data_IF_778449035801
#
_entry.id   IF_778449035801
#
_cell.length_a   1.000
_cell.length_b   1.000
_cell.length_c   1.000
_cell.angle_alpha   90.00
_cell.angle_beta   90.00
_cell.angle_gamma   90.00
#
_symmetry.space_group_name_H-M   'P 1'
#
loop_
_entity.id
_entity.type
_entity.pdbx_description
1 polymer ?
2 non-polymer ?
3 non-polymer ?
4 non-polymer ?
5 water ?
#
# COMPACT_ATOMS: atom_id res chain seq x y z
N UNK A 11 7.93 14.51 -3.08
CA UNK A 11 7.27 13.21 -3.06
C UNK A 11 5.94 13.29 -3.79
N UNK A 12 5.82 12.52 -4.87
CA UNK A 12 4.65 12.54 -5.72
C UNK A 12 3.67 11.47 -5.24
N UNK A 13 2.51 11.91 -4.76
CA UNK A 13 1.54 11.02 -4.14
C UNK A 13 0.28 10.90 -5.00
N UNK A 14 -0.31 9.69 -4.98
CA UNK A 14 -1.58 9.43 -5.65
C UNK A 14 -2.47 8.59 -4.72
N UNK A 15 -3.76 8.59 -5.04
CA UNK A 15 -4.73 7.78 -4.28
C UNK A 15 -4.71 6.36 -4.84
N UNK A 16 -4.18 5.39 -4.10
CA UNK A 16 -4.10 4.02 -4.64
C UNK A 16 -5.45 3.36 -4.84
N UNK A 17 -6.50 3.82 -4.18
CA UNK A 17 -7.79 3.15 -4.32
C UNK A 17 -8.55 3.60 -5.57
N UNK A 18 -8.08 4.62 -6.28
CA UNK A 18 -8.74 5.09 -7.49
C UNK A 18 -7.81 5.13 -8.71
N UNK A 19 -6.60 4.58 -8.62
CA UNK A 19 -5.63 4.69 -9.72
C UNK A 19 -6.12 3.98 -10.97
N UNK A 20 -7.03 3.01 -10.83
CA UNK A 20 -7.55 2.31 -12.00
C UNK A 20 -8.80 2.97 -12.58
N UNK A 21 -9.34 3.99 -11.91
CA UNK A 21 -10.53 4.66 -12.39
C UNK A 21 -10.29 6.06 -12.93
N UNK A 22 -9.28 6.79 -12.42
CA UNK A 22 -8.98 8.11 -12.95
C UNK A 22 -7.48 8.37 -12.78
N UNK A 23 -6.94 9.19 -13.68
CA UNK A 23 -5.53 9.48 -13.69
C UNK A 23 -4.84 8.71 -14.80
N UNK A 24 -3.53 8.88 -14.94
CA UNK A 24 -2.82 8.33 -16.11
C UNK A 24 -2.55 6.84 -16.06
N UNK A 25 -2.89 6.15 -14.97
CA UNK A 25 -2.79 4.70 -14.93
C UNK A 25 -4.13 4.03 -15.20
N UNK A 26 -5.20 4.80 -15.43
CA UNK A 26 -6.53 4.23 -15.50
C UNK A 26 -6.77 3.49 -16.81
N UNK A 27 -6.21 3.98 -17.91
CA UNK A 27 -6.40 3.35 -19.22
C UNK A 27 -5.08 2.70 -19.63
N UNK A 28 -4.97 1.37 -19.56
CA UNK A 28 -3.69 0.72 -19.91
C UNK A 28 -3.23 1.02 -21.32
N UNK A 29 -4.15 1.24 -22.25
CA UNK A 29 -3.77 1.50 -23.63
C UNK A 29 -3.04 2.82 -23.80
N UNK A 30 -3.11 3.71 -22.79
CA UNK A 30 -2.51 5.03 -22.87
C UNK A 30 -1.29 5.16 -21.95
N UNK A 31 -0.61 4.04 -21.68
CA UNK A 31 0.55 4.04 -20.78
C UNK A 31 1.75 4.77 -21.36
N UNK A 32 1.97 4.69 -22.67
CA UNK A 32 3.14 5.29 -23.30
C UNK A 32 2.73 6.62 -23.92
N UNK A 33 3.28 7.71 -23.40
CA UNK A 33 2.97 9.06 -23.85
C UNK A 33 4.27 9.73 -24.27
N UNK A 34 4.32 10.23 -25.50
CA UNK A 34 5.47 10.99 -25.97
C UNK A 34 5.43 12.39 -25.40
N UNK A 35 6.53 12.81 -24.77
CA UNK A 35 6.64 14.13 -24.16
C UNK A 35 7.71 14.99 -24.82
N UNK A 36 8.46 14.42 -25.77
CA UNK A 36 9.44 15.16 -26.53
C UNK A 36 9.78 14.41 -27.80
N UNK A 37 10.61 15.01 -28.66
CA UNK A 37 10.96 14.33 -29.91
C UNK A 37 11.50 12.93 -29.72
N UNK A 38 12.31 12.74 -28.67
CA UNK A 38 12.88 11.45 -28.32
C UNK A 38 12.68 11.17 -26.84
N UNK A 39 11.57 11.65 -26.27
CA UNK A 39 11.28 11.52 -24.86
C UNK A 39 9.91 10.85 -24.70
N UNK A 40 9.83 9.88 -23.79
CA UNK A 40 8.57 9.18 -23.53
C UNK A 40 8.39 8.95 -22.04
N UNK A 41 7.18 9.20 -21.57
CA UNK A 41 6.77 8.85 -20.21
C UNK A 41 5.94 7.56 -20.27
N UNK A 42 6.23 6.63 -19.36
CA UNK A 42 5.56 5.34 -19.33
C UNK A 42 4.92 5.17 -17.96
N UNK A 43 3.59 5.06 -17.94
CA UNK A 43 2.85 4.90 -16.69
C UNK A 43 2.67 3.41 -16.42
N UNK A 44 3.37 2.91 -15.40
CA UNK A 44 3.38 1.50 -15.04
C UNK A 44 2.60 1.34 -13.74
N UNK A 45 1.63 0.43 -13.74
CA UNK A 45 0.84 0.13 -12.55
C UNK A 45 1.08 -1.32 -12.15
N UNK A 46 1.68 -1.52 -10.98
CA UNK A 46 1.95 -2.86 -10.51
C UNK A 46 0.75 -3.38 -9.71
N UNK A 47 0.41 -4.65 -9.96
CA UNK A 47 -0.65 -5.34 -9.25
C UNK A 47 -0.11 -6.63 -8.68
N UNK A 48 -0.86 -7.23 -7.75
CA UNK A 48 -0.69 -8.63 -7.43
C UNK A 48 -1.40 -9.44 -8.51
N UNK A 49 -0.64 -10.12 -9.38
CA UNK A 49 0.82 -10.12 -9.43
C UNK A 49 1.29 -9.94 -10.88
N UNK A 50 1.12 -8.74 -11.42
CA UNK A 50 1.47 -8.50 -12.82
C UNK A 50 1.69 -7.02 -13.01
N UNK A 51 2.30 -6.66 -14.13
CA UNK A 51 2.59 -5.28 -14.48
C UNK A 51 1.67 -4.82 -15.60
N UNK A 52 1.12 -3.62 -15.43
CA UNK A 52 0.37 -2.94 -16.47
C UNK A 52 1.19 -1.77 -17.01
N UNK A 53 1.42 -1.69 -18.33
CA UNK A 53 1.05 -2.66 -19.36
C UNK A 53 2.10 -3.76 -19.51
N UNK A 54 1.80 -4.76 -20.33
CA UNK A 54 2.77 -5.81 -20.63
C UNK A 54 2.49 -6.33 -22.03
N UNK A 55 3.37 -6.07 -23.01
CA UNK A 55 4.68 -5.43 -22.85
C UNK A 55 4.65 -3.90 -22.85
N UNK A 56 5.71 -3.31 -22.31
CA UNK A 56 6.03 -1.90 -22.51
C UNK A 56 6.87 -1.79 -23.78
N UNK A 57 6.42 -0.94 -24.71
CA UNK A 57 7.05 -0.81 -26.01
C UNK A 57 7.58 0.61 -26.17
N UNK A 58 8.90 0.72 -26.37
CA UNK A 58 9.58 2.01 -26.47
C UNK A 58 10.67 1.93 -27.53
N UNK A 59 11.08 3.09 -28.08
CA UNK A 59 12.16 3.09 -29.07
C UNK A 59 13.55 3.10 -28.43
N UNK A 60 14.48 2.44 -29.13
CA UNK A 60 15.89 2.54 -28.78
C UNK A 60 16.34 3.99 -28.78
N UNK A 61 17.21 4.34 -27.83
CA UNK A 61 17.84 5.64 -27.80
C UNK A 61 16.96 6.77 -27.30
N UNK A 62 15.69 6.53 -27.03
CA UNK A 62 14.82 7.55 -26.47
C UNK A 62 14.96 7.58 -24.96
N UNK A 63 14.84 8.78 -24.39
CA UNK A 63 14.82 8.94 -22.95
C UNK A 63 13.46 8.52 -22.41
N UNK A 64 13.45 7.49 -21.56
CA UNK A 64 12.21 6.95 -21.00
C UNK A 64 12.10 7.42 -19.56
N UNK A 65 10.94 7.94 -19.20
CA UNK A 65 10.63 8.34 -17.83
C UNK A 65 9.54 7.40 -17.32
N UNK A 66 9.91 6.44 -16.50
CA UNK A 66 8.94 5.55 -15.89
C UNK A 66 8.28 6.22 -14.69
N UNK A 67 6.95 6.16 -14.67
CA UNK A 67 6.12 6.62 -13.54
C UNK A 67 5.38 5.38 -13.04
N UNK A 68 5.84 4.83 -11.91
CA UNK A 68 5.44 3.52 -11.45
C UNK A 68 4.72 3.68 -10.10
N UNK A 69 3.57 3.05 -9.97
CA UNK A 69 2.90 2.99 -8.67
C UNK A 69 2.18 1.65 -8.54
N UNK A 70 1.66 1.39 -7.35
CA UNK A 70 1.02 0.13 -7.03
C UNK A 70 -0.45 0.36 -6.71
N UNK A 71 -1.31 -0.55 -7.17
CA UNK A 71 -2.72 -0.49 -6.81
C UNK A 71 -3.06 -1.32 -5.57
N UNK A 72 -2.08 -2.02 -4.98
CA UNK A 72 -2.38 -2.82 -3.78
C UNK A 72 -1.26 -2.81 -2.75
N UNK A 73 -0.17 -3.54 -2.99
CA UNK A 73 0.85 -3.72 -1.97
C UNK A 73 2.22 -3.25 -2.47
N UNK A 74 3.24 -3.36 -1.61
CA UNK A 74 4.60 -3.03 -2.01
C UNK A 74 5.11 -4.01 -3.06
N UNK A 75 5.61 -3.47 -4.17
CA UNK A 75 6.20 -4.25 -5.25
C UNK A 75 7.59 -3.69 -5.55
N UNK A 76 8.29 -4.36 -6.46
CA UNK A 76 9.56 -3.86 -6.97
C UNK A 76 9.51 -3.70 -8.48
N UNK A 77 10.42 -2.89 -9.03
CA UNK A 77 10.51 -2.68 -10.48
C UNK A 77 12.00 -2.65 -10.81
N UNK A 78 12.53 -3.81 -11.20
CA UNK A 78 13.92 -3.94 -11.61
C UNK A 78 13.98 -4.47 -13.03
N UNK A 79 14.64 -3.72 -13.92
CA UNK A 79 14.84 -4.14 -15.30
C UNK A 79 16.23 -4.76 -15.42
N UNK A 80 16.27 -6.06 -15.72
CA UNK A 80 17.55 -6.76 -15.83
C UNK A 80 18.41 -6.14 -16.93
N UNK A 81 19.71 -6.06 -16.66
CA UNK A 81 20.63 -5.46 -17.61
C UNK A 81 20.71 -3.95 -17.55
N UNK A 82 20.04 -3.32 -16.58
CA UNK A 82 20.02 -1.87 -16.41
C UNK A 82 20.33 -1.52 -14.96
N UNK A 83 20.38 -0.23 -14.67
CA UNK A 83 20.46 0.22 -13.29
C UNK A 83 19.09 0.64 -12.74
N UNK A 84 18.01 0.20 -13.38
CA UNK A 84 16.67 0.44 -12.87
C UNK A 84 16.37 -0.57 -11.77
N UNK A 85 16.22 -0.10 -10.53
CA UNK A 85 15.83 -0.98 -9.43
C UNK A 85 15.21 -0.10 -8.35
N UNK A 86 13.88 -0.03 -8.32
CA UNK A 86 13.18 0.85 -7.39
C UNK A 86 12.05 0.10 -6.70
N UNK A 87 11.75 0.53 -5.47
CA UNK A 87 10.55 0.08 -4.79
C UNK A 87 9.34 0.76 -5.39
N UNK A 88 8.20 0.07 -5.29
CA UNK A 88 6.93 0.57 -5.80
C UNK A 88 5.93 0.49 -4.64
N UNK A 89 5.59 1.66 -4.06
CA UNK A 89 4.74 1.81 -2.89
C UNK A 89 3.34 2.23 -3.32
N UNK A 90 2.29 1.61 -2.77
CA UNK A 90 0.95 2.16 -2.98
C UNK A 90 0.87 3.59 -2.44
N UNK A 91 0.22 4.46 -3.21
CA UNK A 91 0.06 5.85 -2.82
C UNK A 91 1.20 6.77 -3.20
N UNK A 92 2.26 6.26 -3.82
CA UNK A 92 3.42 7.07 -4.18
C UNK A 92 3.87 6.70 -5.59
N UNK A 93 4.46 7.68 -6.28
CA UNK A 93 4.96 7.50 -7.64
C UNK A 93 6.47 7.40 -7.60
N UNK A 94 7.00 6.31 -8.13
CA UNK A 94 8.44 6.16 -8.32
C UNK A 94 8.79 6.60 -9.72
N UNK A 95 9.77 7.49 -9.85
CA UNK A 95 10.21 8.00 -11.13
C UNK A 95 11.58 7.44 -11.44
N UNK A 96 11.72 6.82 -12.61
CA UNK A 96 12.97 6.24 -13.07
C UNK A 96 13.23 6.72 -14.49
N UNK A 97 14.43 7.23 -14.73
CA UNK A 97 14.83 7.69 -16.05
C UNK A 97 15.87 6.73 -16.63
N UNK A 98 15.68 6.35 -17.89
CA UNK A 98 16.57 5.39 -18.53
C UNK A 98 16.49 5.53 -20.05
N UNK A 99 17.62 5.34 -20.71
CA UNK A 99 17.72 5.28 -22.16
C UNK A 99 18.23 3.91 -22.56
N UNK A 100 17.42 3.17 -23.31
CA UNK A 100 17.78 1.82 -23.76
C UNK A 100 18.68 1.93 -24.98
N UNK A 101 19.92 1.46 -24.84
CA UNK A 101 20.90 1.60 -25.91
C UNK A 101 20.74 0.53 -27.00
N UNK A 102 20.21 -0.64 -26.66
CA UNK A 102 20.12 -1.74 -27.60
C UNK A 102 18.67 -2.17 -27.79
N UNK A 103 18.24 -2.42 -29.02
CA UNK A 103 16.89 -2.97 -29.21
C UNK A 103 16.82 -4.39 -28.66
N UNK A 104 15.60 -4.82 -28.38
CA UNK A 104 15.38 -6.17 -27.90
C UNK A 104 14.43 -6.15 -26.72
N UNK A 105 14.40 -7.26 -25.99
CA UNK A 105 13.49 -7.43 -24.87
C UNK A 105 14.24 -7.41 -23.55
N UNK A 106 13.70 -6.67 -22.59
CA UNK A 106 14.27 -6.55 -21.25
C UNK A 106 13.21 -7.00 -20.25
N UNK A 107 13.62 -7.85 -19.31
CA UNK A 107 12.68 -8.42 -18.36
C UNK A 107 12.56 -7.53 -17.13
N UNK A 108 11.33 -7.30 -16.70
CA UNK A 108 11.04 -6.65 -15.43
C UNK A 108 10.84 -7.74 -14.40
N UNK A 109 11.49 -7.60 -13.25
CA UNK A 109 11.29 -8.53 -12.15
C UNK A 109 10.90 -7.75 -10.90
N UNK A 110 10.09 -8.38 -10.06
CA UNK A 110 9.66 -7.74 -8.82
C UNK A 110 10.71 -8.01 -7.75
N UNK A 111 11.34 -6.95 -7.27
CA UNK A 111 12.44 -7.05 -6.32
C UNK A 111 11.95 -6.96 -4.87
N UNK A 112 10.64 -6.99 -4.65
CA UNK A 112 10.07 -6.92 -3.31
C UNK A 112 9.01 -8.01 -3.16
N UNK A 113 9.23 -8.92 -2.20
CA UNK A 113 8.28 -10.00 -1.96
C UNK A 113 6.89 -9.43 -1.73
N UNK A 114 5.90 -9.98 -2.44
CA UNK A 114 4.59 -9.36 -2.50
C UNK A 114 3.46 -10.39 -2.47
N UNK A 115 3.69 -11.56 -1.91
CA UNK A 115 2.66 -12.56 -1.79
C UNK A 115 2.93 -13.81 -2.61
N UNK A 116 1.84 -14.50 -2.93
CA UNK A 116 1.93 -15.88 -3.44
C UNK A 116 2.70 -15.93 -4.76
N UNK A 117 2.28 -15.14 -5.76
CA UNK A 117 2.86 -15.22 -7.09
C UNK A 117 3.99 -14.22 -7.31
N UNK A 118 4.72 -13.86 -6.25
CA UNK A 118 5.84 -12.94 -6.36
C UNK A 118 6.94 -13.49 -7.28
N UNK A 119 7.29 -14.77 -7.11
CA UNK A 119 8.39 -15.33 -7.87
C UNK A 119 8.11 -15.40 -9.37
N UNK A 120 6.86 -15.26 -9.79
CA UNK A 120 6.50 -15.25 -11.20
C UNK A 120 5.97 -13.91 -11.68
N UNK A 121 6.16 -12.85 -10.90
CA UNK A 121 5.69 -11.53 -11.31
C UNK A 121 6.76 -10.93 -12.22
N UNK A 122 6.58 -11.12 -13.52
CA UNK A 122 7.52 -10.65 -14.52
C UNK A 122 6.80 -9.76 -15.51
N UNK A 123 7.56 -8.81 -16.08
CA UNK A 123 7.06 -7.98 -17.15
C UNK A 123 8.07 -7.96 -18.29
N UNK A 124 7.66 -7.35 -19.39
CA UNK A 124 8.52 -7.28 -20.57
C UNK A 124 8.55 -5.86 -21.08
N UNK A 125 9.74 -5.39 -21.44
CA UNK A 125 9.92 -4.14 -22.17
C UNK A 125 10.52 -4.51 -23.51
N UNK A 126 9.85 -4.12 -24.59
CA UNK A 126 10.32 -4.35 -25.96
C UNK A 126 10.85 -3.03 -26.49
N UNK A 127 12.14 -3.00 -26.81
CA UNK A 127 12.81 -1.81 -27.30
C UNK A 127 12.96 -1.94 -28.81
N UNK A 128 12.24 -1.11 -29.57
CA UNK A 128 12.29 -1.15 -31.02
C UNK A 128 13.50 -0.39 -31.57
N UNK A 129 14.04 -0.89 -32.68
CA UNK A 129 15.19 -0.27 -33.33
C UNK A 129 14.85 1.11 -33.90
N UNK B 11 3.56 -14.56 8.64
CA UNK B 11 3.10 -13.30 8.06
C UNK B 11 1.68 -13.44 7.53
N UNK B 12 0.76 -12.69 8.12
CA UNK B 12 -0.66 -12.77 7.78
C UNK B 12 -1.00 -11.74 6.72
N UNK B 13 -1.43 -12.20 5.55
CA UNK B 13 -1.69 -11.34 4.40
C UNK B 13 -3.18 -11.26 4.12
N UNK B 14 -3.62 -10.08 3.65
CA UNK B 14 -4.99 -9.86 3.21
C UNK B 14 -4.93 -9.06 1.90
N UNK B 15 -6.05 -9.11 1.16
CA UNK B 15 -6.19 -8.32 -0.06
C UNK B 15 -6.65 -6.92 0.32
N UNK B 16 -5.80 -5.90 0.20
CA UNK B 16 -6.21 -4.55 0.62
C UNK B 16 -7.34 -3.98 -0.23
N UNK B 17 -7.54 -4.50 -1.44
CA UNK B 17 -8.60 -3.98 -2.30
C UNK B 17 -9.98 -4.57 -2.01
N UNK B 18 -10.07 -5.56 -1.12
CA UNK B 18 -11.36 -6.17 -0.80
C UNK B 18 -11.71 -6.12 0.67
N UNK B 19 -10.96 -5.36 1.49
CA UNK B 19 -11.18 -5.38 2.93
C UNK B 19 -12.56 -4.86 3.33
N UNK B 20 -13.21 -4.06 2.48
CA UNK B 20 -14.55 -3.57 2.78
C UNK B 20 -15.65 -4.43 2.17
N UNK B 21 -15.30 -5.46 1.41
CA UNK B 21 -16.29 -6.32 0.79
C UNK B 21 -16.40 -7.68 1.44
N UNK B 22 -15.34 -8.18 2.05
CA UNK B 22 -15.33 -9.46 2.72
C UNK B 22 -14.32 -9.41 3.86
N UNK B 23 -14.56 -10.21 4.90
CA UNK B 23 -13.62 -10.27 5.99
C UNK B 23 -14.05 -9.44 7.17
N UNK B 24 -13.25 -9.47 8.24
CA UNK B 24 -13.64 -8.84 9.51
C UNK B 24 -13.47 -7.33 9.59
N UNK B 25 -12.94 -6.68 8.55
CA UNK B 25 -12.87 -5.22 8.51
C UNK B 25 -14.00 -4.60 7.70
N UNK B 26 -14.92 -5.39 7.17
CA UNK B 26 -15.93 -4.88 6.24
C UNK B 26 -17.03 -4.11 6.96
N UNK B 27 -17.43 -4.55 8.15
CA UNK B 27 -18.49 -3.91 8.91
C UNK B 27 -17.88 -3.19 10.10
N UNK B 28 -17.77 -1.86 10.08
CA UNK B 28 -17.18 -1.16 11.23
C UNK B 28 -17.88 -1.45 12.55
N UNK B 29 -19.19 -1.73 12.52
CA UNK B 29 -19.93 -1.99 13.76
C UNK B 29 -19.51 -3.30 14.41
N UNK B 30 -18.84 -4.19 13.68
CA UNK B 30 -18.38 -5.47 14.21
C UNK B 30 -16.87 -5.48 14.43
N UNK B 31 -16.30 -4.31 14.68
CA UNK B 31 -14.85 -4.22 14.88
C UNK B 31 -14.42 -4.96 16.14
N UNK B 32 -15.25 -4.92 17.18
CA UNK B 32 -14.93 -5.50 18.48
C UNK B 32 -15.65 -6.84 18.58
N UNK B 33 -14.88 -7.92 18.67
CA UNK B 33 -15.42 -9.27 18.76
C UNK B 33 -14.89 -9.90 20.04
N UNK B 34 -15.80 -10.35 20.91
CA UNK B 34 -15.40 -11.08 22.10
C UNK B 34 -15.00 -12.49 21.67
N UNK B 35 -13.77 -12.88 21.98
CA UNK B 35 -13.26 -14.18 21.59
C UNK B 35 -12.92 -15.07 22.76
N UNK B 36 -13.06 -14.56 23.99
CA UNK B 36 -12.88 -15.34 25.19
C UNK B 36 -13.60 -14.69 26.35
N UNK B 37 -13.59 -15.34 27.52
CA UNK B 37 -14.29 -14.76 28.68
C UNK B 37 -13.83 -13.35 29.02
N UNK B 38 -12.54 -13.06 28.88
CA UNK B 38 -12.02 -11.72 29.14
C UNK B 38 -11.11 -11.27 28.01
N UNK B 39 -11.41 -11.70 26.78
CA UNK B 39 -10.59 -11.37 25.62
C UNK B 39 -11.46 -10.80 24.52
N UNK B 40 -10.97 -9.74 23.88
CA UNK B 40 -11.65 -9.08 22.77
C UNK B 40 -10.66 -8.88 21.65
N UNK B 41 -11.09 -9.21 20.43
CA UNK B 41 -10.31 -8.92 19.23
C UNK B 41 -10.89 -7.68 18.58
N UNK B 42 -10.01 -6.76 18.18
CA UNK B 42 -10.41 -5.48 17.61
C UNK B 42 -9.81 -5.37 16.22
N UNK B 43 -10.67 -5.30 15.21
CA UNK B 43 -10.25 -5.17 13.81
C UNK B 43 -10.18 -3.70 13.47
N UNK B 44 -8.97 -3.18 13.31
CA UNK B 44 -8.72 -1.78 13.03
C UNK B 44 -8.27 -1.65 11.59
N UNK B 45 -8.92 -0.75 10.85
CA UNK B 45 -8.59 -0.49 9.45
C UNK B 45 -8.14 0.95 9.33
N UNK B 46 -6.89 1.16 8.95
CA UNK B 46 -6.34 2.49 8.78
C UNK B 46 -6.62 3.01 7.37
N UNK B 47 -7.04 4.27 7.29
CA UNK B 47 -7.30 4.94 6.02
C UNK B 47 -6.56 6.27 5.99
N UNK B 48 -6.45 6.82 4.79
CA UNK B 48 -6.14 8.24 4.64
C UNK B 48 -7.44 9.02 4.88
N UNK B 49 -7.55 9.75 5.99
CA UNK B 49 -6.57 9.84 7.07
C UNK B 49 -7.31 9.74 8.41
N UNK B 50 -7.79 8.53 8.71
CA UNK B 50 -8.60 8.28 9.89
C UNK B 50 -8.52 6.79 10.21
N UNK B 51 -8.98 6.45 11.42
CA UNK B 51 -9.00 5.08 11.87
C UNK B 51 -10.44 4.57 11.94
N UNK B 52 -10.63 3.34 11.45
CA UNK B 52 -11.89 2.62 11.55
C UNK B 52 -11.73 1.50 12.56
N UNK B 53 -12.58 1.40 13.59
CA UNK B 53 -13.65 2.34 13.95
C UNK B 53 -13.09 3.49 14.78
N UNK B 54 -13.93 4.49 15.04
CA UNK B 54 -13.55 5.59 15.89
C UNK B 54 -14.79 6.16 16.58
N UNK B 55 -14.93 5.94 17.90
CA UNK B 55 -13.92 5.32 18.75
C UNK B 55 -13.88 3.79 18.77
N UNK B 56 -12.73 3.27 19.18
CA UNK B 56 -12.59 1.89 19.62
C UNK B 56 -12.97 1.84 21.09
N UNK B 57 -13.91 0.98 21.45
CA UNK B 57 -14.42 0.89 22.81
C UNK B 57 -14.15 -0.51 23.35
N UNK B 58 -13.40 -0.58 24.46
CA UNK B 58 -13.01 -1.86 25.07
C UNK B 58 -13.14 -1.74 26.58
N UNK B 59 -13.32 -2.88 27.25
CA UNK B 59 -13.42 -2.86 28.72
C UNK B 59 -12.06 -2.79 29.38
N UNK B 60 -12.02 -2.11 30.52
CA UNK B 60 -10.85 -2.13 31.38
C UNK B 60 -10.50 -3.57 31.76
N UNK B 61 -9.20 -3.86 31.82
CA UNK B 61 -8.73 -5.14 32.30
C UNK B 61 -8.88 -6.30 31.34
N UNK B 62 -9.52 -6.12 30.20
CA UNK B 62 -9.65 -7.20 29.24
C UNK B 62 -8.43 -7.26 28.33
N UNK B 63 -8.09 -8.48 27.91
CA UNK B 63 -7.01 -8.67 26.95
C UNK B 63 -7.52 -8.29 25.57
N UNK B 64 -6.89 -7.29 24.96
CA UNK B 64 -7.29 -6.82 23.64
C UNK B 64 -6.30 -7.35 22.61
N UNK B 65 -6.82 -7.92 21.53
CA UNK B 65 -6.03 -8.38 20.41
C UNK B 65 -6.38 -7.47 19.25
N UNK B 66 -5.49 -6.52 18.95
CA UNK B 66 -5.70 -5.65 17.81
C UNK B 66 -5.24 -6.35 16.53
N UNK B 67 -6.11 -6.36 15.53
CA UNK B 67 -5.80 -6.86 14.19
C UNK B 67 -5.92 -5.67 13.25
N UNK B 68 -4.78 -5.14 12.82
CA UNK B 68 -4.71 -3.84 12.17
C UNK B 68 -4.17 -4.01 10.75
N UNK B 69 -4.85 -3.42 9.78
CA UNK B 69 -4.35 -3.40 8.41
C UNK B 69 -4.76 -2.07 7.79
N UNK B 70 -4.24 -1.82 6.59
CA UNK B 70 -4.45 -0.56 5.88
C UNK B 70 -5.22 -0.80 4.60
N UNK B 71 -6.15 0.09 4.30
CA UNK B 71 -6.85 0.01 3.02
C UNK B 71 -6.18 0.79 1.90
N UNK B 72 -5.15 1.57 2.19
CA UNK B 72 -4.53 2.35 1.12
C UNK B 72 -3.01 2.38 1.22
N UNK B 73 -2.45 3.17 2.13
CA UNK B 73 -1.01 3.37 2.14
C UNK B 73 -0.44 2.92 3.48
N UNK B 74 0.87 3.00 3.63
CA UNK B 74 1.49 2.66 4.90
C UNK B 74 1.07 3.67 5.97
N UNK B 75 0.60 3.16 7.11
CA UNK B 75 0.25 3.99 8.25
C UNK B 75 0.99 3.50 9.48
N UNK B 76 0.82 4.23 10.58
CA UNK B 76 1.32 3.81 11.87
C UNK B 76 0.20 3.72 12.89
N UNK B 77 0.44 3.00 13.98
CA UNK B 77 -0.54 2.82 15.04
C UNK B 77 0.21 2.91 16.36
N UNK B 78 0.21 4.11 16.95
CA UNK B 78 0.83 4.35 18.25
C UNK B 78 -0.23 4.85 19.20
N UNK B 79 -0.41 4.15 20.31
CA UNK B 79 -1.37 4.56 21.34
C UNK B 79 -0.59 5.37 22.38
N UNK B 80 -0.86 6.67 22.44
CA UNK B 80 -0.16 7.53 23.38
C UNK B 80 -0.44 7.08 24.81
N UNK B 81 0.61 7.12 25.63
CA UNK B 81 0.54 6.64 26.99
C UNK B 81 0.80 5.16 27.13
N UNK B 82 1.09 4.44 26.04
CA UNK B 82 1.39 3.02 26.06
C UNK B 82 2.67 2.82 25.24
N UNK B 83 3.15 1.57 25.21
CA UNK B 83 4.27 1.20 24.35
C UNK B 83 3.80 0.53 23.06
N UNK B 84 2.55 0.71 22.68
CA UNK B 84 2.05 0.20 21.40
C UNK B 84 2.53 1.11 20.30
N UNK B 85 3.32 0.57 19.37
CA UNK B 85 3.74 1.33 18.18
C UNK B 85 4.09 0.32 17.10
N UNK B 86 3.19 0.15 16.13
CA UNK B 86 3.39 -0.83 15.05
C UNK B 86 3.12 -0.15 13.71
N UNK B 87 3.83 -0.62 12.69
CA UNK B 87 3.53 -0.23 11.32
C UNK B 87 2.26 -0.93 10.85
N UNK B 88 1.55 -0.29 9.95
CA UNK B 88 0.32 -0.81 9.39
C UNK B 88 0.45 -0.77 7.88
N UNK B 89 0.66 -1.93 7.26
CA UNK B 89 0.95 -2.06 5.84
C UNK B 89 -0.28 -2.54 5.09
N UNK B 90 -0.57 -1.94 3.93
CA UNK B 90 -1.61 -2.52 3.06
C UNK B 90 -1.22 -3.94 2.69
N UNK B 91 -2.19 -4.84 2.77
CA UNK B 91 -1.96 -6.23 2.44
C UNK B 91 -1.44 -7.09 3.58
N UNK B 92 -1.17 -6.53 4.76
CA UNK B 92 -0.66 -7.31 5.87
C UNK B 92 -1.36 -6.93 7.15
N UNK B 93 -1.49 -7.90 8.05
CA UNK B 93 -2.16 -7.73 9.33
C UNK B 93 -1.11 -7.61 10.43
N UNK B 94 -1.16 -6.52 11.18
CA UNK B 94 -0.35 -6.33 12.38
C UNK B 94 -1.16 -6.73 13.60
N UNK B 95 -0.58 -7.56 14.46
CA UNK B 95 -1.24 -8.03 15.67
C UNK B 95 -0.57 -7.40 16.88
N UNK B 96 -1.38 -6.78 17.74
CA UNK B 96 -0.92 -6.18 18.99
C UNK B 96 -1.82 -6.65 20.12
N UNK B 97 -1.22 -7.13 21.20
CA UNK B 97 -1.92 -7.56 22.40
C UNK B 97 -1.65 -6.58 23.51
N UNK B 98 -2.70 -6.17 24.21
CA UNK B 98 -2.56 -5.20 25.28
C UNK B 98 -3.75 -5.34 26.21
N UNK B 99 -3.49 -5.15 27.50
CA UNK B 99 -4.55 -5.11 28.52
C UNK B 99 -4.52 -3.73 29.13
N UNK B 100 -5.59 -2.96 28.95
CA UNK B 100 -5.64 -1.60 29.48
C UNK B 100 -6.02 -1.67 30.94
N UNK B 101 -5.06 -1.34 31.82
CA UNK B 101 -5.29 -1.42 33.26
C UNK B 101 -6.06 -0.21 33.77
N UNK B 102 -5.96 0.92 33.10
CA UNK B 102 -6.56 2.14 33.61
C UNK B 102 -7.67 2.59 32.67
N UNK B 103 -8.86 2.89 33.18
CA UNK B 103 -9.93 3.42 32.32
C UNK B 103 -9.60 4.82 31.84
N UNK B 104 -10.29 5.22 30.79
CA UNK B 104 -10.15 6.55 30.25
C UNK B 104 -10.04 6.55 28.76
N UNK B 105 -9.61 7.68 28.21
CA UNK B 105 -9.54 7.90 26.78
C UNK B 105 -8.08 7.97 26.35
N UNK B 106 -7.75 7.27 25.27
CA UNK B 106 -6.39 7.21 24.73
C UNK B 106 -6.40 7.66 23.28
N UNK B 107 -5.45 8.52 22.92
CA UNK B 107 -5.35 9.00 21.54
C UNK B 107 -4.45 8.07 20.73
N UNK B 108 -4.91 7.71 19.54
CA UNK B 108 -4.08 7.01 18.56
C UNK B 108 -3.46 8.05 17.65
N UNK B 109 -2.16 7.93 17.38
CA UNK B 109 -1.50 8.82 16.43
C UNK B 109 -0.82 7.98 15.36
N UNK B 110 -0.77 8.52 14.15
CA UNK B 110 -0.13 7.83 13.03
C UNK B 110 1.37 8.09 13.05
N UNK B 111 2.15 7.03 13.25
CA UNK B 111 3.60 7.13 13.40
C UNK B 111 4.36 6.95 12.09
N UNK B 112 3.66 6.92 10.95
CA UNK B 112 4.29 6.73 9.64
C UNK B 112 3.74 7.78 8.68
N UNK B 113 4.64 8.62 8.14
CA UNK B 113 4.24 9.65 7.20
C UNK B 113 3.43 9.05 6.07
N UNK B 114 2.24 9.61 5.83
CA UNK B 114 1.26 8.96 4.96
C UNK B 114 0.48 9.94 4.10
N UNK B 115 1.05 11.11 3.81
CA UNK B 115 0.41 12.07 2.92
C UNK B 115 0.01 13.36 3.62
N UNK B 116 -0.95 14.05 3.00
CA UNK B 116 -1.21 15.45 3.32
C UNK B 116 -1.64 15.63 4.78
N UNK B 117 -2.67 14.90 5.20
CA UNK B 117 -3.23 15.07 6.54
C UNK B 117 -2.63 14.09 7.54
N UNK B 118 -1.38 13.67 7.33
CA UNK B 118 -0.75 12.71 8.23
C UNK B 118 -0.63 13.27 9.63
N UNK B 119 -0.22 14.53 9.76
CA UNK B 119 -0.04 15.15 11.07
C UNK B 119 -1.35 15.30 11.84
N UNK B 120 -2.49 15.17 11.17
CA UNK B 120 -3.79 15.26 11.81
C UNK B 120 -4.51 13.92 11.85
N UNK B 121 -3.82 12.83 11.56
CA UNK B 121 -4.43 11.50 11.57
C UNK B 121 -4.39 10.95 12.99
N UNK B 122 -5.50 11.10 13.70
CA UNK B 122 -5.64 10.66 15.07
C UNK B 122 -6.83 9.72 15.22
N UNK B 123 -6.75 8.82 16.20
CA UNK B 123 -7.86 7.96 16.55
C UNK B 123 -8.08 7.99 18.05
N UNK B 124 -9.15 7.31 18.49
CA UNK B 124 -9.53 7.27 19.89
C UNK B 124 -9.79 5.84 20.34
N UNK B 125 -9.29 5.50 21.52
CA UNK B 125 -9.66 4.29 22.25
C UNK B 125 -10.30 4.73 23.56
N UNK B 126 -11.52 4.29 23.82
CA UNK B 126 -12.20 4.54 25.08
C UNK B 126 -12.21 3.24 25.87
N UNK B 127 -11.58 3.26 27.05
CA UNK B 127 -11.51 2.09 27.91
C UNK B 127 -12.56 2.25 28.99
N UNK B 128 -13.57 1.38 28.96
CA UNK B 128 -14.70 1.47 29.88
C UNK B 128 -14.29 0.99 31.26
N UNK B 129 -14.78 1.67 32.30
CA UNK B 129 -14.43 1.29 33.66
C UNK B 129 -15.11 -0.01 34.07
X LIG C 1 5.34 -7.65 -6.92
X LIG C 1 6.79 -9.20 -5.59
X LIG D 1 -0.19 12.82 -19.77
X LIG D 1 -0.47 12.01 -18.63
X LIG D 1 1.09 13.61 -19.57
X LIG D 1 2.18 12.73 -19.32
X LIG D 1 1.40 14.50 -20.76
X LIG D 1 2.56 15.30 -20.51
X LIG E 1 -1.55 7.62 8.54
X LIG E 1 0.46 9.12 8.83
X LIG F 1 -18.13 3.68 6.22
X LIG F 1 -18.57 4.93 5.61
X LIG F 1 -16.80 3.32 5.73
X LIG F 1 -18.09 3.83 7.68
X LIG F 1 -19.06 2.61 5.86
#
# INVERSE_FOLDING_TARGET
GSHMVIPAGKLERVDPTTVRQEGPWADPAQAVVQTGPNQYTVYVLAHQWYYQPNPIEVPQGAEIVFKITSQDVLHGFHVEGTNINVEVLPGEVSTVRYTFKRPGEYRIICSEICGANHSNMFGTIVVKE
GSHMVIPAGKLERVDPTTVRQEGPWADPAQAVVQTGPNQYTVYVLAHQWYYQPNPIEVPQGAEIVFKITSQDVLHGFHVEGTNINVEVLPGEVSTVRYTFKRPGEYRIICSEICGANHSNMFGTIVVKE
CUA CU1 CU2
GOL C1 O1 C2 O2 C3 O3
CUA CU1 CU2
SO4 S O1 O2 O3 O4
#
